data_IF_508404175074
#
_entry.id   IF_508404175074
#
_cell.length_a   1.000
_cell.length_b   1.000
_cell.length_c   1.000
_cell.angle_alpha   90.00
_cell.angle_beta   90.00
_cell.angle_gamma   90.00
#
_symmetry.space_group_name_H-M   'P 1'
#
loop_
_entity.id
_entity.type
_entity.pdbx_description
1 polymer ?
#
# COMPACT_ATOMS: atom_id res chain seq x y z
N UNK A 1 9.78 -11.88 -8.20
CA UNK A 1 8.77 -12.75 -7.87
C UNK A 1 8.19 -13.30 -6.28
N UNK A 2 6.88 -13.17 -6.34
CA UNK A 2 6.33 -13.99 -4.74
C UNK A 2 7.00 -15.68 -5.14
N UNK A 3 7.28 -16.21 -4.11
CA UNK A 3 7.03 -17.62 -3.92
C UNK A 3 6.21 -18.33 -3.31
N UNK A 4 5.44 -19.77 -3.53
CA UNK A 4 4.02 -19.85 -2.91
C UNK A 4 4.21 -20.02 -1.94
N UNK A 5 4.80 -19.95 -1.06
CA UNK A 5 4.76 -20.31 0.90
C UNK A 5 4.16 -18.16 0.95
N UNK A 6 4.96 -17.13 0.75
CA UNK A 6 4.95 -16.21 0.82
C UNK A 6 2.89 -15.88 0.29
N UNK A 7 2.98 -16.10 -0.94
CA UNK A 7 1.51 -16.16 -1.92
C UNK A 7 0.40 -16.75 -0.99
N UNK A 8 0.58 -17.94 -0.55
CA UNK A 8 -0.50 -18.44 0.53
C UNK A 8 -0.60 -17.70 1.74
N UNK A 9 0.52 -17.29 2.32
CA UNK A 9 -0.29 -16.66 3.55
C UNK A 9 -0.37 -15.50 3.46
N UNK A 10 -0.05 -14.44 2.26
CA UNK A 10 -0.64 -13.49 2.05
C UNK A 10 -2.31 -13.49 1.75
N UNK A 11 -2.57 -14.49 1.18
CA UNK A 11 -4.49 -14.61 0.71
C UNK A 11 -5.12 -15.18 2.21
N UNK A 12 -4.31 -16.06 3.22
CA UNK A 12 -4.51 -16.38 3.99
C UNK A 12 -4.89 -14.93 5.08
N UNK A 13 -4.45 -13.48 4.80
CA UNK A 13 -4.51 -12.54 5.28
C UNK A 13 -5.77 -11.63 4.93
N UNK A 14 -6.62 -12.46 3.53
CA UNK A 14 -7.85 -11.54 3.10
C UNK A 14 -9.06 -11.29 4.09
N UNK A 15 -9.74 -12.19 4.64
CA UNK A 15 -10.72 -11.78 5.58
C UNK A 15 -10.50 -10.81 6.72
N UNK A 16 -8.81 -10.87 7.25
CA UNK A 16 -8.54 -9.81 8.06
C UNK A 16 -8.82 -8.60 7.04
N UNK A 17 -8.17 -8.40 6.37
CA UNK A 17 -7.94 -7.72 5.41
C UNK A 17 -9.61 -6.58 5.00
N UNK A 18 -10.47 -7.50 4.75
CA UNK A 18 -11.99 -6.79 4.32
C UNK A 18 -12.26 -6.58 5.73
N UNK A 19 -11.98 -7.09 6.99
CA UNK A 19 -12.83 -6.86 8.54
C UNK A 19 -12.16 -5.74 8.80
N UNK A 20 -10.63 -5.63 8.95
CA UNK A 20 -10.07 -4.19 9.64
C UNK A 20 -8.99 -3.22 8.27
N UNK A 21 -9.27 -3.66 7.38
CA UNK A 21 -8.27 -2.40 6.04
C UNK A 21 -8.38 -1.16 6.23
N UNK A 22 -9.68 -0.78 6.94
CA UNK A 22 -9.84 0.75 7.16
C UNK A 22 -9.28 1.42 8.24
N UNK A 23 -9.35 0.45 9.49
CA UNK A 23 -8.80 0.63 10.15
C UNK A 23 -7.25 0.19 10.73
N UNK A 24 -6.96 -0.39 9.51
CA UNK A 24 -5.45 -0.35 9.44
C UNK A 24 -4.87 0.89 8.23
N UNK A 25 -5.41 0.92 7.63
CA UNK A 25 -4.98 2.44 6.65
C UNK A 25 -5.44 3.72 7.46
N UNK A 26 -5.98 3.69 8.10
CA UNK A 26 -6.32 4.64 9.25
C UNK A 26 -5.30 5.30 10.27
N UNK A 27 -4.78 4.25 10.76
CA UNK A 27 -3.87 4.12 11.80
C UNK A 27 -2.69 4.29 11.09
N UNK A 28 -2.16 4.06 9.30
CA UNK A 28 -1.23 4.19 8.80
C UNK A 28 -1.12 5.75 8.71
N UNK A 29 -2.15 6.14 7.79
CA UNK A 29 -1.66 7.52 7.73
C UNK A 29 -1.87 8.44 8.77
N UNK A 30 -2.51 8.43 10.31
CA UNK A 30 -1.95 9.01 11.49
C UNK A 30 -0.56 8.55 11.99
N UNK A 31 -0.15 7.64 11.67
CA UNK A 31 1.21 7.45 12.34
C UNK A 31 2.09 8.17 11.59
N UNK A 32 1.98 8.21 10.15
CA UNK A 32 3.10 8.21 9.28
C UNK A 32 3.11 9.85 9.37
N UNK A 33 2.04 10.41 9.03
CA UNK A 33 2.01 12.14 9.08
C UNK A 33 2.75 12.29 10.74
N UNK A 34 2.05 11.57 11.99
CA UNK A 34 2.89 12.34 13.06
C UNK A 34 4.64 12.02 13.00
N UNK A 35 5.05 11.05 12.19
CA UNK A 35 6.28 11.08 12.36
C UNK A 35 7.25 11.49 11.40
N UNK A 36 6.52 11.76 10.46
CA UNK A 36 7.09 12.26 8.94
C UNK A 36 6.24 13.27 8.46
N UNK A 37 5.95 14.16 9.61
CA UNK A 37 5.06 15.58 8.62
C UNK A 37 5.45 16.55 7.55
N UNK A 38 6.38 16.02 7.05
CA UNK A 38 7.05 16.61 6.16
C UNK A 38 6.52 15.94 4.84
N UNK A 39 5.91 15.00 4.85
CA UNK A 39 5.31 13.89 3.66
C UNK A 39 3.79 14.41 3.19
N UNK A 40 3.25 15.22 4.41
CA UNK A 40 1.99 15.55 4.00
C UNK A 40 1.51 16.25 2.81
N UNK A 41 2.47 17.42 2.15
CA UNK A 41 2.25 18.36 0.77
C UNK A 41 2.14 16.84 -0.20
N UNK A 42 2.48 15.89 -0.02
CA UNK A 42 2.15 15.10 -1.43
C UNK A 42 0.87 14.26 -1.28
N UNK A 43 0.13 14.64 -0.26
CA UNK A 43 -1.15 13.82 0.09
C UNK A 43 -2.48 14.94 -0.37
N UNK A 44 -3.60 14.39 -0.33
CA UNK A 44 -4.50 15.49 -0.41
C UNK A 44 -5.47 15.22 1.08
N UNK A 45 -5.23 16.04 1.64
CA UNK A 45 -5.79 16.26 3.41
C UNK A 45 -7.52 16.20 3.57
N UNK A 46 -7.63 17.13 2.19
CA UNK A 46 -9.50 17.05 2.26
C UNK A 46 -9.64 15.74 2.22
N UNK A 47 -9.24 15.09 1.16
CA UNK A 47 -9.57 12.81 1.26
C UNK A 47 -9.29 12.56 2.19
N UNK A 48 -7.75 12.66 3.35
CA UNK A 48 -7.60 12.28 4.39
C UNK A 48 -8.48 12.29 5.29
N UNK A 49 -9.28 14.10 5.42
CA UNK A 49 -10.21 14.46 6.44
C UNK A 49 -11.58 13.33 6.40
N UNK A 50 -12.09 13.14 5.05
CA UNK A 50 -13.44 12.80 4.64
C UNK A 50 -13.21 11.28 4.83
N UNK A 51 -11.67 10.84 5.10
CA UNK A 51 -11.99 9.18 5.20
C UNK A 51 -11.99 8.57 3.49
N UNK A 52 -11.88 9.29 2.54
CA UNK A 52 -11.71 8.75 1.17
C UNK A 52 -10.53 8.10 0.72
N UNK A 53 -9.47 8.91 1.26
CA UNK A 53 -8.18 8.01 0.99
C UNK A 53 -7.89 7.29 1.65
N UNK A 54 -7.77 6.75 2.64
CA UNK A 54 -7.54 5.33 3.79
C UNK A 54 -8.53 4.44 2.97
N UNK A 55 -9.79 5.11 3.09
CA UNK A 55 -10.81 3.60 2.16
C UNK A 55 -10.19 3.69 0.94
N UNK A 56 -9.72 4.10 0.08
CA UNK A 56 -9.12 3.66 -1.37
C UNK A 56 -7.76 3.09 -0.92
N UNK A 57 -7.23 3.29 -0.08
CA UNK A 57 -5.91 2.74 -0.04
C UNK A 57 -6.37 1.13 0.79
N UNK A 58 -7.19 1.01 2.01
CA UNK A 58 -7.96 -0.32 2.07
C UNK A 58 -8.25 -0.98 1.15
N UNK A 59 -8.93 -0.89 0.09
CA UNK A 59 -9.65 -1.49 -1.41
C UNK A 59 -8.43 -1.76 -1.88
N UNK A 60 -7.59 -0.55 -2.37
CA UNK A 60 -5.92 -1.31 -3.38
C UNK A 60 -5.42 -2.45 -2.62
N UNK A 61 -4.97 -2.46 -1.58
CA UNK A 61 -4.34 -2.98 -0.46
C UNK A 61 -5.14 -4.71 -0.57
N UNK A 62 -6.53 -4.84 -0.13
CA UNK A 62 -6.94 -5.87 -0.65
C UNK A 62 -7.33 -6.51 -1.83
N UNK A 63 -7.54 -5.40 -3.06
CA UNK A 63 -7.69 -5.98 -4.27
C UNK A 63 -6.12 -6.43 -4.11
N UNK A 64 -4.64 -6.40 -4.03
CA UNK A 64 -3.26 -6.62 -4.17
C UNK A 64 -3.68 -8.13 -3.53
N UNK A 65 -3.92 -8.23 -2.46
CA UNK A 65 -3.47 -9.30 -2.20
C UNK A 65 -5.07 -10.49 -2.40
N UNK A 66 -5.57 -10.02 -2.86
CA UNK A 66 -7.00 -11.13 -3.67
C UNK A 66 -6.25 -11.73 -4.62
N UNK A 67 -5.56 -11.12 -5.73
CA UNK A 67 -4.72 -10.82 -7.10
C UNK A 67 -3.60 -10.95 -6.85
N UNK A 68 -3.08 -11.61 -5.75
CA UNK A 68 -1.40 -12.03 -5.25
C UNK A 68 -0.94 -12.65 -6.49
N UNK A 69 -2.03 -13.57 -6.81
CA UNK A 69 -1.16 -14.59 -7.71
C UNK A 69 -1.08 -14.12 -9.21
N UNK A 70 -1.93 -12.99 -9.27
CA UNK A 70 -1.57 -12.43 -10.89
C UNK A 70 -1.82 -10.86 -10.53
N UNK A 71 -1.37 -10.07 -10.39
CA UNK A 71 -1.27 -8.91 -9.82
C UNK A 71 -1.43 -8.06 -11.10
N UNK A 72 -1.06 -8.84 -12.52
CA UNK A 72 -1.55 -8.03 -14.04
C UNK A 72 -2.59 -7.80 -13.92
N UNK A 73 -3.60 -8.58 -13.80
CA UNK A 73 -5.15 -8.10 -13.54
C UNK A 73 -5.22 -6.60 -12.95
N UNK A 74 -4.41 -5.92 -12.24
CA UNK A 74 -4.52 -5.04 -11.28
C UNK A 74 -3.42 -3.59 -12.03
N UNK A 75 -3.24 -3.62 -13.57
CA UNK A 75 -2.50 -3.23 -14.78
C UNK A 75 -3.59 -1.60 -14.75
N UNK A 76 -4.50 -1.42 -14.97
CA UNK A 76 -5.35 -0.56 -14.95
C UNK A 76 -5.39 0.47 -14.08
N UNK A 77 -5.45 -0.49 -13.00
CA UNK A 77 -5.83 0.90 -11.82
C UNK A 77 -4.57 1.02 -11.24
N UNK A 78 -3.43 0.39 -11.62
CA UNK A 78 -2.14 0.86 -11.24
C UNK A 78 -1.90 1.80 -11.86
N UNK A 79 -1.98 1.70 -13.64
CA UNK A 79 -1.62 3.11 -14.46
C UNK A 79 -2.38 4.40 -13.94
N UNK A 80 -3.92 4.22 -13.61
CA UNK A 80 -4.36 5.24 -13.32
C UNK A 80 -4.10 6.22 -11.58
N UNK A 81 -3.71 4.71 -10.52
CA UNK A 81 -3.19 5.55 -9.57
C UNK A 81 -1.94 5.93 -9.68
N UNK A 82 -1.16 5.62 -10.51
CA UNK A 82 -0.11 6.08 -10.47
C UNK A 82 0.51 7.49 -11.40
N UNK A 83 -0.96 8.15 -12.45
CA UNK A 83 -0.90 9.49 -12.70
C UNK A 83 -1.38 10.24 -11.45
N UNK A 84 -2.20 9.52 -10.62
CA UNK A 84 -2.31 10.53 -9.50
C UNK A 84 -1.03 10.93 -8.26
N UNK A 85 -0.59 9.53 -8.52
CA UNK A 85 1.20 9.72 -7.34
C UNK A 85 2.30 10.91 -8.33
N UNK A 86 1.91 10.96 -9.59
CA UNK A 86 2.90 11.58 -10.59
C UNK A 86 2.38 13.15 -10.55
N UNK A 87 0.86 13.49 -10.49
CA UNK A 87 -0.09 15.01 -9.97
C UNK A 87 0.74 15.24 -8.46
N UNK A 88 1.12 14.39 -7.25
CA UNK A 88 1.26 15.30 -6.05
C UNK A 88 2.90 14.92 -6.33
N UNK A 89 3.50 14.32 -7.32
CA UNK A 89 4.83 14.36 -7.46
C UNK A 89 5.75 13.38 -6.39
N UNK A 90 4.90 12.24 -6.42
CA UNK A 90 5.50 10.78 -5.43
C UNK A 90 6.40 10.60 -5.90
N UNK A 91 7.83 10.16 -5.50
CA UNK A 91 9.32 9.45 -5.45
C UNK A 91 9.74 8.49 -5.13
N UNK A 92 10.24 7.48 -5.81
CA UNK A 92 10.43 6.00 -5.25
C UNK A 92 11.22 5.87 -4.14
N UNK A 93 11.79 7.00 -3.46
CA UNK A 93 12.15 7.11 -2.40
C UNK A 93 11.10 6.95 -0.90
N UNK A 94 9.99 7.28 -1.13
CA UNK A 94 8.86 7.30 -0.51
C UNK A 94 8.35 5.98 -0.12
N UNK A 95 8.75 4.72 -0.74
CA UNK A 95 8.32 3.87 -0.73
C UNK A 95 8.53 3.04 0.32
N UNK A 96 9.63 3.15 0.60
CA UNK A 96 10.42 2.56 2.02
C UNK A 96 9.66 2.91 3.11
N UNK A 97 9.40 4.06 3.51
CA UNK A 97 8.39 4.82 4.57
C UNK A 97 7.52 4.46 4.74
N UNK A 98 6.39 4.46 3.52
CA UNK A 98 5.16 3.74 3.30
C UNK A 98 5.05 2.66 3.86
N UNK A 99 6.06 1.81 2.82
CA UNK A 99 6.02 -0.04 3.60
C UNK A 99 6.37 0.32 5.06
N UNK A 100 7.01 0.65 5.55
CA UNK A 100 7.31 0.65 6.98
C UNK A 100 6.44 0.91 7.74
N UNK A 101 5.56 2.13 7.44
CA UNK A 101 4.43 2.40 8.04
C UNK A 101 3.13 1.70 8.11
N UNK A 102 3.18 1.15 7.21
CA UNK A 102 1.96 -0.08 6.77
C UNK A 102 2.02 -1.29 7.25
N UNK A 103 3.16 -2.19 7.56
CA UNK A 103 3.78 -3.29 8.36
C UNK A 103 2.91 -2.97 10.01
N UNK A 104 3.76 -1.62 10.38
CA UNK A 104 3.30 -0.97 11.71
C UNK A 104 1.81 -0.64 11.76
N UNK A 105 1.52 -0.82 11.10
CA UNK A 105 -0.22 -0.28 11.53
C UNK A 105 -0.84 -1.69 11.53
N UNK A 106 -0.73 -3.03 10.53
CA UNK A 106 -1.15 -3.93 10.51
C UNK A 106 -0.83 -4.67 11.74
N UNK A 107 0.11 -4.53 12.30
CA UNK A 107 0.83 -5.47 13.53
C UNK A 107 0.12 -4.42 14.65
N UNK A 108 -0.05 -3.60 14.74
CA UNK A 108 -0.87 -2.50 15.97
C UNK A 108 -1.96 -3.12 15.87
N UNK A 109 -3.25 -2.71 14.49
CA UNK A 109 -4.59 -3.77 14.58
C UNK A 109 -4.75 -4.82 15.32
N UNK A 110 -4.10 -5.55 13.71
CA UNK A 110 -4.13 -7.12 14.36
C UNK A 110 -3.69 -7.51 15.87
N UNK A 111 -2.21 -6.88 16.13
CA UNK A 111 -1.52 -7.76 17.57
C UNK A 111 -1.39 -9.07 17.30
N UNK A 112 -1.29 -9.87 17.81
CA UNK A 112 -0.68 -10.95 17.71
C UNK A 112 -1.29 -11.82 16.56
N UNK A 113 -2.55 -11.42 15.78
CA UNK A 113 -2.77 -12.23 14.88
C UNK A 113 -1.72 -11.76 14.10
N UNK A 114 -0.92 -10.85 13.88
CA UNK A 114 -0.19 -10.11 12.61
C UNK A 114 1.62 -10.99 13.35
N UNK A 115 1.50 -12.20 13.13
CA UNK A 115 2.60 -12.54 13.11
C UNK A 115 3.88 -12.41 12.42
N UNK A 116 5.19 -13.00 12.96
CA UNK A 116 6.13 -12.76 11.91
C UNK A 116 6.32 -13.00 10.75
N UNK A 117 5.91 -14.40 10.69
CA UNK A 117 5.30 -14.46 8.89
C UNK A 117 4.37 -14.31 8.14
N UNK A 118 3.79 -13.23 9.01
CA UNK A 118 2.55 -12.50 8.01
C UNK A 118 3.52 -11.23 7.66
N UNK A 119 4.35 -10.91 8.49
CA UNK A 119 4.93 -8.84 8.57
C UNK A 119 5.52 -9.48 7.39
N UNK A 120 6.76 -10.90 7.19
CA UNK A 120 7.23 -10.93 6.39
C UNK A 120 6.75 -11.39 4.92
N UNK A 121 5.74 -11.87 5.12
CA UNK A 121 5.32 -12.40 3.56
C UNK A 121 4.72 -10.60 3.44
N UNK A 122 3.96 -9.90 3.72
CA UNK A 122 3.67 -8.76 3.60
C UNK A 122 4.89 -7.96 3.26
N UNK A 123 6.02 -7.59 3.93
CA UNK A 123 7.03 -6.95 3.09
C UNK A 123 7.00 -7.35 2.02
N UNK A 124 7.58 -8.35 1.51
CA UNK A 124 8.06 -9.36 0.43
C UNK A 124 6.81 -8.46 -0.68
N UNK A 125 5.37 -8.76 -0.54
CA UNK A 125 4.52 -8.45 -1.33
C UNK A 125 4.43 -7.14 -1.52
N UNK A 126 4.58 -6.31 -0.65
CA UNK A 126 4.70 -4.98 -1.04
C UNK A 126 5.95 -4.47 -1.01
N UNK A 127 6.88 -5.69 -1.32
CA UNK A 127 8.33 -4.54 -2.34
C UNK A 127 8.27 -5.03 -3.85
N UNK A 128 7.11 -6.22 -4.01
CA UNK A 128 6.93 -6.64 -5.44
C UNK A 128 5.92 -5.56 -5.99
N UNK A 129 4.45 -4.89 -5.49
CA UNK A 129 3.80 -4.49 -5.32
C UNK A 129 4.72 -2.75 -5.64
N UNK A 130 5.41 -2.41 -4.78
CA UNK A 130 5.84 -0.86 -4.70
C UNK A 130 6.62 -0.47 -6.45
N UNK A 131 7.60 -2.06 -6.64
CA UNK A 131 7.95 -1.94 -7.60
C UNK A 131 7.13 -1.33 -8.90
N UNK A 132 6.15 -2.26 -9.17
CA UNK A 132 4.97 -2.40 -10.38
C UNK A 132 4.65 -0.92 -10.40
N UNK A 133 4.58 -0.44 -9.01
CA UNK A 133 3.68 1.36 -9.07
C UNK A 133 5.24 1.83 -9.57
N UNK A 134 6.14 1.61 -8.65
CA UNK A 134 7.71 2.65 -9.24
C UNK A 134 7.49 2.74 -10.46
N UNK A 135 7.63 1.67 -11.03
CA UNK A 135 8.07 1.53 -12.97
C UNK A 135 6.62 2.07 -13.60
N UNK A 136 5.54 1.98 -13.02
CA UNK A 136 4.24 2.63 -13.30
C UNK A 136 4.68 4.42 -13.77
N UNK A 137 4.87 4.47 -12.76
CA UNK A 137 5.39 6.07 -12.17
C UNK A 137 6.05 6.64 -12.81
N UNK A 138 6.97 5.88 -13.09
CA UNK A 138 8.64 6.19 -14.06
C UNK A 138 8.28 6.48 -15.61
N UNK A 139 7.83 5.43 -16.00
CA UNK A 139 6.61 5.68 -17.29
C UNK A 139 5.88 7.15 -17.55
N UNK A 140 5.12 7.46 -16.52
CA UNK A 140 4.28 8.55 -16.46
C UNK A 140 4.87 9.73 -16.48
N UNK A 141 5.98 10.09 -15.64
CA UNK A 141 7.33 11.13 -15.49
C UNK A 141 7.59 11.22 -17.00
N UNK A 142 8.22 9.66 -17.30
CA UNK A 142 9.19 9.97 -18.96
C UNK A 142 7.88 10.33 -19.79
N UNK A 143 6.79 10.04 -20.09
CA UNK A 143 5.30 10.82 -20.97
C UNK A 143 5.69 12.23 -20.89
N UNK A 144 5.77 12.64 -19.40
CA UNK A 144 5.02 14.27 -19.11
C UNK A 144 6.55 14.90 -19.65
N UNK A 145 7.59 14.49 -19.94
CA UNK A 145 8.68 15.02 -21.02
C UNK A 145 9.49 15.73 -19.79
#
# INVERSE_FOLDING_TARGET
>A
MLDAKTIEVVKSTVPALREHGLTITTTFYKNMFEKNPEIKPFFNMAKQESGAQPKALAMTVLAAAENIENLGKLMPAVEKIAKVHCDCKVVPEQYPIIGKHLLEAIKEVLGDAATDEILDAWGKAYGVIADIFIEAEKKEYASRG
#
